data_IF_589298836343
#
_entry.id   IF_589298836343
#
_cell.length_a   1.000
_cell.length_b   1.000
_cell.length_c   1.000
_cell.angle_alpha   90.00
_cell.angle_beta   90.00
_cell.angle_gamma   90.00
#
_symmetry.space_group_name_H-M   'P 1'
#
loop_
_entity.id
_entity.type
_entity.pdbx_description
1 polymer ?
#
# COMPACT_ATOMS: atom_id res chain seq x y z
N UNK A 1 10.87 20.36 7.17
CA UNK A 1 9.54 19.93 7.69
C UNK A 1 9.33 18.73 7.81
N UNK A 2 8.93 17.94 9.31
CA UNK A 2 9.12 16.73 9.82
C UNK A 2 7.53 16.20 9.39
N UNK A 3 7.55 15.62 8.32
CA UNK A 3 6.32 14.81 7.65
C UNK A 3 6.20 13.45 8.37
N UNK A 4 5.02 13.12 8.45
CA UNK A 4 4.84 12.03 9.23
C UNK A 4 4.89 10.82 8.03
N UNK A 5 5.60 9.81 8.74
CA UNK A 5 6.03 8.45 7.70
C UNK A 5 4.22 8.19 7.23
N UNK A 6 3.41 7.66 8.00
CA UNK A 6 2.00 7.17 7.76
C UNK A 6 1.39 8.65 7.61
N UNK A 7 0.65 9.34 6.46
CA UNK A 7 -0.01 10.06 6.40
C UNK A 7 -1.75 10.22 5.86
N UNK A 8 -2.76 10.89 6.54
CA UNK A 8 -3.46 10.84 6.12
C UNK A 8 -4.17 10.30 4.89
N UNK A 9 -4.91 9.16 4.16
CA UNK A 9 -5.60 9.39 2.62
C UNK A 9 -5.95 10.87 2.07
N UNK A 10 -5.60 11.80 1.03
CA UNK A 10 -5.87 13.27 0.63
C UNK A 10 -5.55 12.86 -0.95
N UNK A 11 -6.39 13.48 -1.91
CA UNK A 11 -6.25 13.31 -3.27
C UNK A 11 -5.83 14.57 -3.54
N UNK A 12 -5.26 15.54 -2.48
CA UNK A 12 -4.61 16.62 -3.15
C UNK A 12 -2.69 16.32 -2.92
N UNK A 13 -2.71 15.02 -1.75
CA UNK A 13 -1.17 14.70 -1.44
C UNK A 13 -0.52 13.42 -1.93
N UNK A 14 -1.57 12.61 -2.79
CA UNK A 14 -0.89 11.19 -3.43
C UNK A 14 -0.18 11.29 -4.09
N UNK A 15 0.59 11.88 -4.59
CA UNK A 15 1.82 11.74 -5.30
C UNK A 15 3.32 11.81 -4.21
N UNK A 16 2.82 12.42 -3.71
CA UNK A 16 3.86 13.47 -2.24
C UNK A 16 4.45 12.31 -1.65
N UNK A 17 3.68 10.97 -1.12
CA UNK A 17 3.48 10.02 -0.17
C UNK A 17 4.43 8.84 -0.93
N UNK A 18 4.45 8.30 -2.47
CA UNK A 18 4.58 7.40 -3.14
C UNK A 18 6.18 7.12 -2.64
N UNK A 19 5.82 6.25 -2.76
CA UNK A 19 7.89 5.22 -3.01
C UNK A 19 8.03 4.15 -3.86
N UNK A 20 8.51 4.20 -4.88
CA UNK A 20 8.33 3.37 -5.53
C UNK A 20 10.29 2.16 -5.62
N UNK A 21 10.21 1.08 -6.08
CA UNK A 21 11.19 0.03 -5.87
C UNK A 21 11.20 -0.56 -6.81
N UNK A 22 12.04 -1.11 -7.79
CA UNK A 22 12.52 -2.55 -8.45
C UNK A 22 12.20 -3.39 -7.30
N UNK A 23 11.52 -4.64 -7.91
CA UNK A 23 11.18 -5.78 -6.82
C UNK A 23 11.42 -7.11 -8.06
N UNK A 24 11.48 -8.30 -7.51
CA UNK A 24 11.18 -9.58 -8.35
C UNK A 24 10.07 -9.87 -8.63
N UNK A 25 9.75 -10.32 -10.11
CA UNK A 25 7.94 -10.35 -10.68
C UNK A 25 8.47 -12.03 -10.34
N UNK A 26 7.00 -12.39 -8.95
CA UNK A 26 7.06 -13.47 -8.93
C UNK A 26 5.98 -14.52 -9.86
N UNK A 27 6.29 -13.80 -10.91
CA UNK A 27 5.39 -14.76 -11.89
C UNK A 27 6.42 -15.48 -13.06
N UNK A 28 7.26 -14.50 -13.63
CA UNK A 28 8.22 -14.38 -14.65
C UNK A 28 9.46 -14.53 -14.30
N UNK A 29 10.10 -14.16 -12.91
CA UNK A 29 11.44 -13.66 -12.38
C UNK A 29 12.14 -12.57 -13.13
N UNK A 30 11.43 -11.42 -13.94
CA UNK A 30 12.06 -10.28 -14.26
C UNK A 30 11.44 -9.69 -13.34
N UNK A 31 12.61 -8.18 -13.59
CA UNK A 31 12.10 -7.43 -12.34
C UNK A 31 11.09 -6.15 -12.86
N UNK A 32 10.08 -6.09 -11.98
CA UNK A 32 8.95 -4.85 -11.81
C UNK A 32 9.40 -3.89 -10.93
N UNK A 33 7.79 -3.37 -10.99
CA UNK A 33 8.07 -2.21 -10.47
C UNK A 33 7.14 -2.75 -9.31
N UNK A 34 7.31 -1.76 -7.93
CA UNK A 34 6.05 -1.95 -6.59
C UNK A 34 6.09 -0.62 -5.94
N UNK A 35 5.24 -0.12 -6.14
CA UNK A 35 4.55 1.37 -5.34
C UNK A 35 4.18 0.94 -4.35
N UNK A 36 4.71 1.79 -3.00
CA UNK A 36 4.04 1.75 -1.77
C UNK A 36 3.74 3.19 -1.43
N UNK A 37 2.41 2.80 -0.88
CA UNK A 37 1.98 3.87 -0.54
C UNK A 37 1.42 3.41 0.90
N UNK A 38 2.46 4.54 2.43
CA UNK A 38 2.07 4.99 3.42
C UNK A 38 1.22 5.21 3.61
N UNK A 39 -0.26 5.26 4.22
CA UNK A 39 -0.97 5.96 4.13
C UNK A 39 -1.72 5.62 5.56
N UNK A 40 -2.55 6.50 6.06
CA UNK A 40 -3.83 6.13 6.96
C UNK A 40 -5.53 6.38 6.67
N UNK A 41 -5.82 5.29 6.67
CA UNK A 41 -7.44 4.97 6.19
C UNK A 41 -8.50 4.87 7.61
N UNK A 42 -9.41 5.61 7.61
CA UNK A 42 -10.66 5.85 8.76
C UNK A 42 -10.50 4.40 8.91
N UNK A 43 -10.43 3.58 9.83
CA UNK A 43 -11.40 2.25 10.79
C UNK A 43 -10.21 1.19 10.56
N UNK A 44 -9.39 1.47 9.16
CA UNK A 44 -8.32 0.59 8.78
C UNK A 44 -6.75 0.74 9.06
N UNK A 45 -6.63 1.76 10.25
CA UNK A 45 -5.63 2.59 10.82
C UNK A 45 -4.46 2.50 9.89
N UNK A 46 -3.72 2.62 10.31
CA UNK A 46 -2.18 2.62 9.41
C UNK A 46 -2.13 1.67 8.54
N UNK A 47 -1.70 1.94 7.10
CA UNK A 47 -1.51 0.68 6.09
C UNK A 47 -0.50 0.74 5.39
N UNK A 48 0.21 -0.28 4.72
CA UNK A 48 1.09 -0.05 3.37
C UNK A 48 -0.23 -0.73 2.58
N UNK A 49 0.05 0.20 1.26
CA UNK A 49 -0.71 -0.14 -0.18
C UNK A 49 0.74 -0.66 -0.79
N UNK A 50 0.23 -1.50 -1.08
CA UNK A 50 1.73 -2.14 -2.22
C UNK A 50 0.90 -2.46 -3.67
N UNK A 51 1.26 -1.71 -4.55
CA UNK A 51 0.83 -2.17 -5.96
C UNK A 51 2.54 -2.82 -6.83
N UNK A 52 2.47 -4.08 -7.43
CA UNK A 52 3.24 -4.13 -8.30
C UNK A 52 3.10 -4.44 -9.61
N UNK A 53 3.35 -3.97 -10.61
CA UNK A 53 3.16 -4.20 -11.89
C UNK A 53 4.66 -4.62 -12.66
N UNK A 54 4.95 -5.67 -13.72
CA UNK A 54 5.41 -6.09 -14.74
C UNK A 54 5.34 -5.53 -15.94
N UNK A 55 6.48 -4.70 -16.33
CA UNK A 55 6.20 -4.77 -17.94
C UNK A 55 6.51 -6.13 -18.64
N UNK A 56 7.44 -7.21 -18.52
CA UNK A 56 7.67 -8.29 -19.45
C UNK A 56 6.46 -9.16 -19.04
N UNK A 57 5.77 -9.60 -18.49
CA UNK A 57 4.88 -10.13 -18.68
C UNK A 57 3.43 -9.87 -18.12
N UNK A 58 3.17 -8.56 -17.95
CA UNK A 58 2.17 -7.76 -17.74
C UNK A 58 1.41 -8.07 -16.00
N UNK A 59 2.10 -8.98 -15.50
CA UNK A 59 1.20 -9.43 -13.89
C UNK A 59 1.47 -7.85 -13.11
N UNK A 60 0.10 -8.16 -12.46
CA UNK A 60 -0.14 -6.91 -11.46
C UNK A 60 -0.64 -7.84 -10.03
N UNK A 61 0.28 -7.29 -9.24
CA UNK A 61 -0.32 -7.81 -7.73
C UNK A 61 -1.01 -6.47 -7.06
N UNK A 62 -1.52 -6.47 -6.37
CA UNK A 62 -2.01 -5.47 -5.01
C UNK A 62 -2.57 -5.80 -3.79
N UNK A 63 -1.74 -5.33 -2.92
CA UNK A 63 -1.61 -5.52 -1.37
C UNK A 63 -2.22 -4.84 -0.36
N UNK A 64 -2.67 -4.97 0.34
CA UNK A 64 -2.82 -3.84 1.43
C UNK A 64 -2.28 -4.78 3.03
N UNK A 65 -1.14 -4.47 3.55
CA UNK A 65 -0.59 -5.10 4.71
C UNK A 65 -0.83 -3.96 6.23
N UNK A 66 -1.76 -4.43 7.16
CA UNK A 66 -1.81 -3.79 8.31
C UNK A 66 -0.26 -3.40 8.92
N UNK A 67 -0.05 -1.83 9.19
CA UNK A 67 1.30 -1.78 9.61
C UNK A 67 1.66 -1.87 10.86
N UNK A 68 0.23 -2.62 11.90
CA UNK A 68 -0.26 -2.65 13.10
C UNK A 68 0.15 -3.52 13.95
N UNK A 69 -0.11 -3.84 15.45
CA UNK A 69 -0.46 -5.19 15.96
C UNK A 69 -1.87 -5.63 15.47
N UNK A 70 -1.82 -6.94 15.28
CA UNK A 70 -3.81 -7.73 15.12
C UNK A 70 -4.32 -7.13 16.34
N UNK A 71 -5.57 -6.73 16.25
CA UNK A 71 -6.39 -5.89 17.29
C UNK A 71 -6.78 -7.26 18.22
N UNK A 72 -7.25 -7.51 19.42
CA UNK A 72 -7.97 -7.92 19.97
C UNK A 72 -9.16 -8.39 19.18
N UNK A 73 -9.97 -7.99 18.90
CA UNK A 73 -11.15 -8.03 18.37
C UNK A 73 -11.76 -7.66 16.92
N UNK A 74 -12.16 -8.40 16.02
CA UNK A 74 -12.84 -8.24 14.94
C UNK A 74 -13.65 -6.74 15.07
N UNK A 75 -13.85 -6.48 13.83
CA UNK A 75 -15.24 -5.17 13.31
C UNK A 75 -15.80 -5.58 12.20
N UNK A 76 -16.64 -4.94 12.58
CA UNK A 76 -18.41 -5.75 11.62
C UNK A 76 -18.59 -3.58 11.29
N UNK A 77 -18.46 -4.11 10.07
CA UNK A 77 -18.89 -2.98 9.14
C UNK A 77 -20.44 -2.99 8.23
N UNK A 78 -20.94 -2.20 8.95
CA UNK A 78 -22.94 -2.30 8.47
C UNK A 78 -22.57 -0.98 7.73
N UNK A 79 -22.98 -1.41 6.13
CA UNK A 79 -23.18 -0.47 5.12
C UNK A 79 -24.76 -0.50 4.85
N UNK A 80 -25.37 0.96 4.76
CA UNK A 80 -26.84 1.22 4.59
C UNK A 80 -27.09 1.37 3.19
#
# INVERSE_FOLDING_TARGET
>A
ANRPIFAALSADDAESQLTEMESLCMNCYAKGNTRLLLTRIPYYKEVILSSFECDSCHFKNNDIQPAQRIEPYGVLINVQ
#
